data_IF_452949096611
#
_entry.id   IF_452949096611
#
_cell.length_a   1.000
_cell.length_b   1.000
_cell.length_c   1.000
_cell.angle_alpha   90.00
_cell.angle_beta   90.00
_cell.angle_gamma   90.00
#
_symmetry.space_group_name_H-M   'P 1'
#
loop_
_entity.id
_entity.type
_entity.pdbx_description
1 polymer ?
#
# COMPACT_ATOMS: atom_id res chain seq x y z
N UNK A 1 14.92 22.63 -4.30
CA UNK A 1 14.73 21.28 -3.35
C UNK A 1 15.26 20.25 -4.37
N UNK A 2 16.24 19.60 -4.27
CA UNK A 2 16.51 18.87 -5.50
C UNK A 2 16.01 17.83 -4.77
N UNK A 3 15.06 16.98 -5.60
CA UNK A 3 14.77 15.72 -5.72
C UNK A 3 15.63 14.48 -5.57
N UNK A 4 16.56 14.06 -5.00
CA UNK A 4 17.43 13.11 -5.03
C UNK A 4 17.18 11.82 -5.63
N UNK A 5 17.25 11.30 -7.02
CA UNK A 5 16.90 10.41 -7.85
C UNK A 5 17.41 9.43 -7.37
N UNK A 6 17.17 8.76 -6.53
CA UNK A 6 17.58 7.16 -6.20
C UNK A 6 17.22 5.92 -6.97
N UNK A 7 18.32 5.99 -8.11
CA UNK A 7 18.35 4.79 -9.22
C UNK A 7 18.29 3.19 -8.40
N UNK A 8 17.22 2.74 -8.45
CA UNK A 8 17.48 1.58 -7.93
C UNK A 8 18.01 0.18 -8.73
N UNK A 9 18.20 0.39 -9.69
CA UNK A 9 18.91 -0.35 -10.63
C UNK A 9 20.44 0.21 -10.30
N UNK A 10 21.29 1.19 -9.84
CA UNK A 10 23.07 1.32 -9.59
C UNK A 10 23.21 1.52 -8.39
N UNK A 11 23.86 0.94 -7.35
CA UNK A 11 24.00 1.21 -6.19
C UNK A 11 24.21 -0.22 -5.27
N UNK A 12 24.47 0.06 -4.20
CA UNK A 12 23.98 -1.23 -2.66
C UNK A 12 22.72 -1.19 -2.56
N UNK A 13 22.39 -2.21 -3.38
CA UNK A 13 20.51 -2.72 -2.92
C UNK A 13 20.28 -2.40 -1.40
N UNK A 14 21.00 -3.16 -0.84
CA UNK A 14 20.35 -2.90 0.50
C UNK A 14 20.13 -1.91 1.78
N UNK A 15 21.29 -0.92 1.07
CA UNK A 15 20.27 0.50 1.86
C UNK A 15 19.59 1.12 0.69
N UNK A 16 19.26 0.91 -0.26
CA UNK A 16 17.99 1.63 -0.85
C UNK A 16 16.84 0.76 -0.50
N UNK A 17 16.80 -0.42 -0.78
CA UNK A 17 16.03 -1.13 -0.36
C UNK A 17 15.17 -0.67 1.45
N UNK A 18 16.13 -0.82 1.82
CA UNK A 18 16.32 -0.35 3.80
C UNK A 18 15.20 1.47 3.67
N UNK A 19 16.13 2.06 3.04
CA UNK A 19 15.51 3.33 3.18
C UNK A 19 14.38 3.48 2.46
N UNK A 20 13.54 2.61 1.23
CA UNK A 20 11.96 2.44 0.42
C UNK A 20 11.49 1.75 1.98
N UNK A 21 11.95 0.93 1.95
CA UNK A 21 11.05 -0.36 2.91
C UNK A 21 10.70 1.11 4.25
N UNK A 22 11.59 1.51 4.90
CA UNK A 22 11.39 1.97 6.12
C UNK A 22 9.94 2.64 5.93
N UNK A 23 9.65 4.16 5.40
CA UNK A 23 9.22 4.81 5.33
C UNK A 23 7.99 4.11 4.74
N UNK A 24 7.49 2.85 4.09
CA UNK A 24 6.39 2.53 3.54
C UNK A 24 5.84 1.75 4.79
N UNK A 25 6.52 0.32 5.86
CA UNK A 25 6.36 -0.22 6.64
C UNK A 25 5.93 1.21 7.68
N UNK A 26 6.41 2.53 8.35
CA UNK A 26 5.99 3.22 8.99
C UNK A 26 4.29 3.23 8.62
N UNK A 27 4.27 3.76 7.26
CA UNK A 27 3.11 3.72 6.75
C UNK A 27 2.02 2.90 6.72
N UNK A 28 2.21 2.06 6.43
CA UNK A 28 1.23 0.71 7.45
C UNK A 28 0.89 0.76 8.39
N UNK A 29 1.97 0.77 9.72
CA UNK A 29 2.31 1.20 10.75
C UNK A 29 1.00 2.10 11.52
N UNK A 30 1.20 3.17 10.52
CA UNK A 30 0.64 4.38 10.87
C UNK A 30 -1.51 4.16 10.81
N UNK A 31 -1.32 3.61 9.66
CA UNK A 31 -2.58 3.04 8.98
C UNK A 31 -3.47 2.28 9.83
N UNK A 32 -2.42 0.97 10.24
CA UNK A 32 -3.01 -0.07 11.13
C UNK A 32 -3.67 0.55 12.48
N UNK A 33 -2.33 1.60 13.20
CA UNK A 33 -2.82 2.39 14.64
C UNK A 33 -3.91 3.17 14.59
N UNK A 34 -4.38 4.06 13.40
CA UNK A 34 -5.13 4.92 13.32
C UNK A 34 -6.65 3.89 12.97
N UNK A 35 -6.58 2.85 12.25
CA UNK A 35 -7.69 2.03 12.54
C UNK A 35 -8.43 1.57 13.54
N UNK A 36 -7.01 0.96 14.62
CA UNK A 36 -7.44 0.42 15.96
C UNK A 36 -7.69 1.97 16.78
N UNK A 37 -7.02 2.87 16.48
CA UNK A 37 -7.16 4.37 17.17
C UNK A 37 -8.49 4.38 17.68
N UNK A 38 -9.42 4.61 16.14
CA UNK A 38 -10.87 5.18 15.18
C UNK A 38 -11.84 4.00 16.39
N UNK A 39 -11.59 2.96 16.12
CA UNK A 39 -12.41 1.88 16.69
C UNK A 39 -12.37 2.05 18.12
N UNK A 40 -11.08 2.15 18.58
CA UNK A 40 -10.94 2.18 20.08
C UNK A 40 -11.85 3.62 20.66
N UNK A 41 -11.81 4.91 19.69
CA UNK A 41 -12.33 5.90 20.25
C UNK A 41 -14.04 5.65 20.23
N UNK A 42 -14.48 4.96 19.10
CA UNK A 42 -15.72 4.54 18.98
C UNK A 42 -16.85 3.85 19.68
N UNK A 43 -15.86 2.97 19.89
CA UNK A 43 -16.31 2.00 21.34
C UNK A 43 -16.38 2.69 22.55
N UNK A 44 -15.10 3.64 22.97
CA UNK A 44 -15.75 4.43 24.45
C UNK A 44 -16.59 5.58 24.26
N UNK A 45 -17.38 5.42 22.70
CA UNK A 45 -18.43 6.65 23.21
C UNK A 45 -19.72 5.88 22.73
N UNK A 46 -19.65 4.91 22.32
CA UNK A 46 -20.91 4.05 21.42
C UNK A 46 -21.42 3.04 22.14
N UNK A 47 -20.60 1.98 22.96
CA UNK A 47 -20.60 1.15 23.84
C UNK A 47 -19.87 -0.47 22.56
N UNK A 48 -20.66 -1.35 23.75
CA UNK A 48 -20.15 -2.89 22.89
C UNK A 48 -21.23 -2.91 21.44
N UNK A 49 -22.66 -2.48 22.00
CA UNK A 49 -23.48 -2.20 20.11
C UNK A 49 -22.78 -2.09 19.53
N UNK A 50 -22.20 -0.80 19.78
CA UNK A 50 -21.54 -0.09 18.69
C UNK A 50 -20.43 -0.95 17.88
N UNK A 51 -19.55 -1.35 18.38
CA UNK A 51 -18.08 -2.13 17.94
C UNK A 51 -18.87 -3.43 17.42
N UNK A 52 -20.45 -4.10 17.67
CA UNK A 52 -20.80 -4.90 16.53
C UNK A 52 -21.23 -4.94 15.41
N UNK A 53 -21.49 -3.89 15.55
CA UNK A 53 -21.89 -2.87 14.45
C UNK A 53 -21.42 -2.68 13.46
N UNK A 54 -20.11 -2.03 13.27
CA UNK A 54 -19.30 -1.82 13.11
C UNK A 54 -18.39 -2.99 12.21
N UNK A 55 -18.55 -4.15 13.19
CA UNK A 55 -18.04 -5.11 12.79
C UNK A 55 -18.12 -5.69 11.30
N UNK A 56 -19.49 -5.78 12.08
CA UNK A 56 -20.34 -6.12 10.65
C UNK A 56 -20.17 -5.48 9.52
N UNK A 57 -20.11 -4.10 9.63
CA UNK A 57 -20.18 -2.70 7.90
C UNK A 57 -18.83 -3.02 7.39
N UNK A 58 -17.57 -3.19 8.52
CA UNK A 58 -16.27 -3.17 8.36
C UNK A 58 -15.85 -4.57 6.98
N UNK A 59 -16.73 -5.48 6.99
CA UNK A 59 -16.12 -6.27 6.01
C UNK A 59 -17.05 -5.78 4.74
N UNK A 60 -17.99 -5.27 4.83
CA UNK A 60 -18.20 -4.40 3.59
C UNK A 60 -17.68 -3.88 3.31
N UNK A 61 -17.17 -2.93 3.85
CA UNK A 61 -16.32 -1.81 3.41
C UNK A 61 -14.95 -2.07 2.88
N UNK A 62 -14.56 -3.38 3.74
CA UNK A 62 -13.11 -4.21 2.90
C UNK A 62 -13.25 -4.24 1.85
N UNK A 63 -14.59 -4.90 1.14
CA UNK A 63 -14.54 -5.85 0.24
C UNK A 63 -14.46 -4.89 -0.81
N UNK A 64 -15.30 -3.60 -0.68
CA UNK A 64 -15.47 -2.36 -1.72
C UNK A 64 -14.10 -1.84 -1.90
N UNK A 65 -13.49 -1.73 -1.03
CA UNK A 65 -11.85 -0.73 -0.71
C UNK A 65 -11.30 -1.83 -1.78
N UNK A 66 -11.24 -3.29 -1.53
CA UNK A 66 -10.07 -4.14 -2.03
C UNK A 66 -10.60 -4.83 -3.86
N UNK A 67 -11.71 -4.28 -3.78
CA UNK A 67 -12.30 -4.31 -5.34
C UNK A 67 -11.62 -3.09 -5.84
N UNK A 68 -11.79 -2.06 -5.58
CA UNK A 68 -11.04 -0.72 -6.37
C UNK A 68 -10.04 -0.84 -6.28
N UNK A 69 -9.20 -1.30 -5.34
CA UNK A 69 -7.73 -1.54 -5.43
C UNK A 69 -7.44 -2.76 -5.95
N UNK A 70 -7.70 -3.57 -6.14
CA UNK A 70 -7.40 -4.38 -6.94
C UNK A 70 -7.84 -4.15 -8.91
N UNK A 71 -8.57 -3.55 -8.82
CA UNK A 71 -8.92 -2.89 -10.27
C UNK A 71 -7.77 -2.12 -10.35
N UNK A 72 -7.40 -0.54 -9.68
CA UNK A 72 -5.91 0.21 -9.65
C UNK A 72 -4.80 -0.47 -9.92
N UNK A 73 -4.98 -1.98 -9.59
CA UNK A 73 -3.43 -3.16 -9.11
C UNK A 73 -3.57 -3.65 -10.83
N UNK A 74 -4.30 -4.09 -10.90
CA UNK A 74 -4.37 -4.32 -12.34
C UNK A 74 -4.09 -3.46 -13.60
N UNK A 75 -4.57 -2.55 -13.45
CA UNK A 75 -4.03 -1.16 -14.73
C UNK A 75 -2.59 -1.04 -14.59
N UNK A 76 -2.09 -0.85 -13.15
CA UNK A 76 -0.90 -0.39 -12.47
C UNK A 76 0.21 -1.55 -13.22
N UNK A 77 -0.32 -2.82 -13.17
CA UNK A 77 0.15 -3.74 -14.01
C UNK A 77 0.72 -3.61 -15.71
N UNK A 78 -0.52 -3.27 -15.94
CA UNK A 78 -0.69 -3.35 -17.64
C UNK A 78 0.12 -1.98 -17.84
N UNK A 79 0.06 -0.68 -17.17
CA UNK A 79 0.72 0.34 -17.55
C UNK A 79 2.26 0.01 -17.11
N UNK A 80 2.65 -0.86 -16.37
CA UNK A 80 4.38 -1.06 -16.17
C UNK A 80 4.53 -2.43 -16.91
N UNK A 81 4.05 -3.44 -17.93
CA UNK A 81 4.15 -4.12 -18.68
C UNK A 81 4.31 -2.97 -20.19
N UNK A 82 3.60 -2.42 -20.46
CA UNK A 82 3.59 -1.20 -21.54
C UNK A 82 4.71 -0.66 -21.51
N UNK A 83 5.33 0.10 -20.39
CA UNK A 83 6.44 0.81 -20.22
C UNK A 83 7.70 -0.15 -20.02
N UNK A 84 7.25 -1.36 -19.91
CA UNK A 84 8.29 -2.29 -19.80
C UNK A 84 8.90 -2.12 -21.71
N UNK A 85 7.78 -2.70 -22.38
CA UNK A 85 7.68 -3.24 -23.62
C UNK A 85 8.56 -2.15 -24.34
N UNK A 86 8.80 -1.35 -24.57
CA UNK A 86 9.86 -0.36 -25.15
C UNK A 86 11.20 -0.34 -24.89
N UNK A 87 10.94 -1.28 -23.64
CA UNK A 87 12.81 -1.40 -23.37
C UNK A 87 12.81 -2.47 -23.28
N UNK A 88 12.27 -4.10 -23.21
CA UNK A 88 12.38 -5.10 -23.59
C UNK A 88 13.06 -5.83 -24.72
N UNK A 89 13.99 -5.14 -25.81
CA UNK A 89 14.84 -5.61 -26.47
C UNK A 89 16.14 -5.77 -26.15
N UNK A 90 16.53 -5.51 -24.45
CA UNK A 90 17.44 -6.08 -23.92
C UNK A 90 17.80 -6.96 -22.67
N UNK A 91 16.68 -7.27 -22.50
CA UNK A 91 16.48 -8.32 -20.97
C UNK A 91 15.60 -9.76 -21.48
N UNK A 92 15.53 -9.98 -22.44
CA UNK A 92 14.98 -11.64 -22.91
C UNK A 92 16.15 -12.34 -23.24
N UNK A 93 17.76 -11.96 -23.12
CA UNK A 93 18.77 -12.21 -22.89
C UNK A 93 19.99 -12.76 -22.08
N UNK A 94 19.41 -13.08 -21.02
CA UNK A 94 20.07 -14.06 -19.62
C UNK A 94 19.55 -15.28 -19.78
#
# INVERSE_FOLDING_TARGET
>A
MRIRNINLSQGTIWKQILLFALPLFVTNLMQQLYSIADLMIVCNFSGVAALAGIGATTYLIIMLIRLVLGLATGVSVVTVQVNSSEDLDGLYKV
#
